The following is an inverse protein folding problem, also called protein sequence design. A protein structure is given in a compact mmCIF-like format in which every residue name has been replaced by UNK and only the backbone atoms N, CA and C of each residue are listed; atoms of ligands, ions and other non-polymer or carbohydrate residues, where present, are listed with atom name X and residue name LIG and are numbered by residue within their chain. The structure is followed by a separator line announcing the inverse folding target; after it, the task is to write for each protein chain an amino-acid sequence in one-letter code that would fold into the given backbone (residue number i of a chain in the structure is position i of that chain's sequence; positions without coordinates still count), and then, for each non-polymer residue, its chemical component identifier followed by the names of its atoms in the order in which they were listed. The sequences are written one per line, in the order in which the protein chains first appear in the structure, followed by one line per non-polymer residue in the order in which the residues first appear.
data_IF_617037487271
#
_entry.id   IF_617037487271
#
_cell.length_a   1.000
_cell.length_b   1.000
_cell.length_c   1.000
_cell.angle_alpha   90.00
_cell.angle_beta   90.00
_cell.angle_gamma   90.00
#
_symmetry.space_group_name_H-M   'P 1'
#
loop_
_entity.id
_entity.type
_entity.pdbx_description
1 polymer ?
#
# COMPACT_ATOMS: atom_id res chain seq x y z
N UNK A 1 11.14 -9.61 22.83
CA UNK A 1 10.24 -9.75 21.55
C UNK A 1 11.10 -10.81 20.78
N UNK A 2 10.06 -12.09 20.26
CA UNK A 2 10.43 -13.01 19.02
C UNK A 2 11.30 -12.29 18.16
N UNK A 3 12.29 -12.64 17.53
CA UNK A 3 12.98 -12.72 16.88
C UNK A 3 12.61 -12.91 15.23
N UNK A 4 11.74 -11.75 14.28
CA UNK A 4 11.55 -12.03 13.22
C UNK A 4 11.91 -12.61 12.33
N UNK A 5 12.65 -13.84 11.55
CA UNK A 5 13.20 -14.13 10.81
C UNK A 5 13.47 -13.43 9.09
N UNK A 6 14.32 -13.08 8.52
CA UNK A 6 14.77 -12.20 7.80
C UNK A 6 14.54 -13.46 6.46
N UNK A 7 13.45 -13.67 5.29
CA UNK A 7 13.68 -14.59 4.53
C UNK A 7 13.59 -14.01 3.07
N UNK A 8 14.67 -14.18 2.17
CA UNK A 8 14.65 -13.57 0.62
C UNK A 8 13.60 -14.39 -0.12
N UNK A 9 13.75 -15.46 -0.20
CA UNK A 9 12.95 -16.27 -0.79
C UNK A 9 13.19 -17.72 -0.60
N UNK A 10 12.23 -18.98 -0.11
CA UNK A 10 12.79 -19.82 -0.08
C UNK A 10 14.20 -20.87 1.01
N UNK A 11 14.45 -19.62 1.73
CA UNK A 11 15.61 -20.40 2.34
C UNK A 11 16.80 -20.20 1.67
N UNK A 12 16.85 -19.28 0.82
CA UNK A 12 18.69 -19.24 0.43
C UNK A 12 19.03 -18.12 0.75
N UNK A 13 20.06 -17.59 0.62
CA UNK A 13 20.76 -16.16 0.98
C UNK A 13 21.02 -15.57 -0.54
N UNK A 14 20.70 -14.28 -0.80
CA UNK A 14 21.02 -13.37 -1.54
C UNK A 14 22.04 -13.07 -1.56
N UNK A 15 23.00 -12.57 -2.87
CA UNK A 15 24.07 -11.60 -2.92
C UNK A 15 23.12 -10.14 -2.83
N UNK A 16 23.67 -9.23 -1.44
CA UNK A 16 22.78 -8.30 -0.79
C UNK A 16 22.65 -6.86 -1.87
N UNK A 17 22.71 -7.16 -3.63
CA UNK A 17 23.20 -6.00 -4.20
C UNK A 17 22.73 -6.91 -5.91
N UNK A 18 21.80 -7.07 -6.61
CA UNK A 18 21.36 -7.13 -7.38
C UNK A 18 19.80 -6.29 -7.92
N UNK A 19 20.16 -4.58 -8.04
CA UNK A 19 19.34 -4.12 -8.66
C UNK A 19 18.44 -4.36 -9.77
N UNK A 20 19.01 -5.17 -10.55
CA UNK A 20 17.49 -5.84 -11.57
C UNK A 20 17.06 -6.88 -11.17
N UNK A 21 17.13 -7.64 -9.59
CA UNK A 21 16.74 -8.67 -9.58
C UNK A 21 15.19 -8.85 -9.78
N UNK A 22 14.64 -9.96 -10.41
CA UNK A 22 13.21 -10.37 -10.67
C UNK A 22 12.82 -12.09 -10.66
N UNK A 23 12.04 -12.18 -10.10
CA UNK A 23 11.65 -14.06 -10.06
C UNK A 23 10.42 -13.96 -10.80
N UNK A 24 9.91 -15.02 -11.44
CA UNK A 24 8.80 -15.12 -11.91
C UNK A 24 8.51 -16.35 -11.76
N UNK A 25 7.36 -17.19 -11.34
CA UNK A 25 6.83 -18.17 -11.11
C UNK A 25 5.47 -19.18 -11.26
N UNK A 26 5.21 -20.28 -11.28
CA UNK A 26 3.66 -20.65 -10.94
C UNK A 26 3.72 -20.87 -9.68
N UNK A 27 2.38 -20.42 -9.30
CA UNK A 27 1.88 -20.59 -8.21
C UNK A 27 1.46 -22.51 -7.55
N UNK A 28 1.32 -23.04 -8.52
CA UNK A 28 1.32 -24.65 -8.58
C UNK A 28 2.24 -25.54 -8.56
N UNK A 29 3.26 -24.67 -9.07
CA UNK A 29 4.67 -25.46 -9.22
C UNK A 29 5.66 -24.90 -8.20
N UNK A 30 5.25 -23.71 -7.59
CA UNK A 30 6.07 -23.20 -6.48
C UNK A 30 5.63 -23.46 -4.82
N UNK A 31 3.95 -23.57 -4.45
CA UNK A 31 3.82 -23.80 -3.54
C UNK A 31 3.90 -25.18 -2.56
N UNK A 32 3.47 -25.97 -3.27
CA UNK A 32 3.63 -27.70 -2.79
C UNK A 32 4.76 -27.84 -1.96
N UNK A 33 5.95 -27.04 -2.64
CA UNK A 33 7.20 -27.41 -1.76
C UNK A 33 6.96 -26.61 -0.07
N UNK A 34 6.03 -25.65 0.15
CA UNK A 34 5.83 -24.69 1.30
C UNK A 34 4.61 -25.47 2.18
N UNK A 35 4.17 -26.58 1.39
CA UNK A 35 2.93 -26.59 2.04
C UNK A 35 1.77 -25.97 1.94
N UNK A 36 1.80 -25.12 0.66
CA UNK A 36 0.81 -24.60 0.35
C UNK A 36 0.76 -23.21 1.18
N UNK A 37 1.46 -23.00 2.55
CA UNK A 37 1.76 -22.15 2.76
C UNK A 37 3.00 -21.11 3.28
N UNK A 38 2.78 -20.28 3.08
CA UNK A 38 3.65 -19.17 3.33
C UNK A 38 3.94 -18.48 4.70
N UNK A 39 4.67 -18.62 5.65
CA UNK A 39 4.73 -18.15 6.89
C UNK A 39 5.13 -16.41 6.48
N UNK A 40 4.48 -15.45 7.55
CA UNK A 40 4.50 -14.14 7.96
C UNK A 40 5.92 -13.80 7.47
N UNK A 41 6.04 -13.05 6.22
CA UNK A 41 7.56 -12.35 6.02
C UNK A 41 7.66 -11.13 5.36
N UNK A 42 8.67 -10.56 5.24
CA UNK A 42 8.94 -9.25 3.97
C UNK A 42 9.89 -9.37 3.55
N UNK A 43 9.56 -8.32 2.37
CA UNK A 43 10.97 -8.29 1.32
C UNK A 43 11.38 -6.55 1.36
N UNK A 44 12.60 -6.48 1.84
CA UNK A 44 13.02 -4.73 2.06
C UNK A 44 13.35 -4.00 0.40
N UNK A 45 13.61 -4.88 -0.69
CA UNK A 45 13.79 -3.94 -2.35
C UNK A 45 12.47 -4.82 -3.42
N UNK A 46 11.83 -5.11 -2.76
CA UNK A 46 11.10 -6.55 -3.86
C UNK A 46 8.98 -5.89 -3.75
N UNK A 47 8.90 -5.12 -4.86
CA UNK A 47 7.76 -5.60 -5.38
C UNK A 47 7.22 -6.66 -5.43
N UNK A 48 6.11 -7.00 -5.05
CA UNK A 48 5.43 -8.46 -5.35
C UNK A 48 3.97 -8.51 -6.43
N UNK A 49 3.92 -9.32 -7.08
CA UNK A 49 2.49 -9.35 -7.53
C UNK A 49 1.92 -10.86 -8.15
N UNK A 50 1.42 -11.18 -7.12
CA UNK A 50 0.26 -12.68 -7.12
C UNK A 50 -0.86 -12.35 -7.58
N UNK A 51 -1.11 -12.67 -8.92
CA UNK A 51 -1.73 -13.34 -9.81
C UNK A 51 -2.70 -14.91 -9.60
N UNK A 52 -3.55 -14.42 -8.98
CA UNK A 52 -4.24 -15.99 -8.72
C UNK A 52 -5.50 -15.97 -9.75
N UNK A 53 -5.19 -17.06 -10.11
CA UNK A 53 -5.93 -17.26 -12.01
C UNK A 53 -7.41 -17.89 -11.64
N UNK A 54 -7.58 -19.13 -10.23
CA UNK A 54 -7.91 -20.04 -9.79
C UNK A 54 -7.99 -20.42 -8.48
N UNK A 55 -8.90 -20.92 -7.64
CA UNK A 55 -9.02 -20.99 -6.37
C UNK A 55 -8.84 -20.24 -5.25
N UNK A 56 -8.33 -20.66 -3.98
CA UNK A 56 -9.06 -19.30 -2.99
C UNK A 56 -7.24 -19.19 -2.16
N UNK A 57 -7.17 -18.68 -1.28
CA UNK A 57 -5.94 -17.75 -0.71
C UNK A 57 -6.46 -17.05 0.58
N UNK A 58 -6.02 -17.54 1.99
CA UNK A 58 -6.11 -16.46 2.61
C UNK A 58 -4.67 -15.69 2.85
N UNK A 59 -4.91 -14.45 2.90
CA UNK A 59 -3.87 -13.57 2.85
C UNK A 59 -3.83 -12.74 3.77
N UNK A 60 -2.61 -12.90 4.93
CA UNK A 60 -2.05 -12.08 6.08
C UNK A 60 -1.06 -11.41 5.18
N UNK A 61 -1.95 -9.64 5.98
CA UNK A 61 -1.18 -8.39 5.43
C UNK A 61 -1.20 -7.52 6.54
N UNK A 62 -0.11 -7.47 7.22
CA UNK A 62 0.03 -7.06 8.75
C UNK A 62 -1.04 -7.54 9.82
N UNK A 63 -1.38 -6.90 10.58
CA UNK A 63 -2.40 -7.81 11.54
C UNK A 63 -3.45 -8.24 10.38
N UNK A 64 -4.58 -8.01 9.80
CA UNK A 64 -5.44 -8.33 8.94
C UNK A 64 -5.24 -9.60 8.28
N UNK A 65 -6.44 -10.49 8.35
CA UNK A 65 -6.49 -11.87 7.47
C UNK A 65 -7.61 -11.60 6.68
N UNK A 66 -7.48 -12.10 5.42
CA UNK A 66 -8.88 -11.79 4.72
C UNK A 66 -8.81 -13.31 4.06
N UNK A 67 -9.47 -13.65 3.71
CA UNK A 67 -9.99 -14.51 2.30
C UNK A 67 -10.29 -14.29 1.25
N UNK A 68 -9.34 -14.66 0.11
CA UNK A 68 -10.09 -14.32 -1.13
C UNK A 68 -10.45 -15.58 -2.10
N UNK A 69 -11.17 -15.43 -3.09
CA UNK A 69 -11.50 -16.25 -4.23
C UNK A 69 -11.62 -15.88 -5.67
N UNK A 70 -11.49 -16.44 -6.17
CA UNK A 70 -11.78 -16.18 -7.63
C UNK A 70 -10.40 -15.53 -7.71
N UNK A 71 -10.74 -15.26 -9.81
CA UNK A 71 -9.18 -14.11 -10.00
C UNK A 71 -8.96 -13.19 -9.67
N UNK A 72 -8.31 -12.92 -8.49
CA UNK A 72 -7.51 -11.52 -8.37
C UNK A 72 -6.10 -11.26 -8.46
N UNK A 73 -5.68 -10.11 -8.31
CA UNK A 73 -4.25 -9.71 -8.17
C UNK A 73 -3.69 -8.95 -7.08
N UNK A 74 -3.48 -9.40 -6.15
CA UNK A 74 -2.25 -9.26 -4.63
C UNK A 74 -1.32 -8.07 -5.14
N UNK A 75 -1.01 -7.28 -4.88
CA UNK A 75 -0.10 -6.47 -4.98
C UNK A 75 0.54 -6.11 -3.47
N UNK A 76 1.97 -6.10 -3.67
CA UNK A 76 2.68 -5.95 -2.36
C UNK A 76 3.88 -5.05 -2.29
N UNK A 77 3.59 -4.22 -2.02
CA UNK A 77 5.12 -2.87 -1.83
C UNK A 77 6.21 -3.76 -1.10
N UNK A 78 7.59 -3.13 -1.76
CA UNK A 78 8.53 -3.30 -0.15
C UNK A 78 8.19 -3.50 0.92
N UNK A 79 8.95 -3.87 2.09
CA UNK A 79 8.92 -3.67 3.07
C UNK A 79 7.40 -4.36 3.91
N UNK A 80 6.05 -4.25 3.60
CA UNK A 80 5.46 -4.81 4.06
C UNK A 80 5.31 -6.51 4.18
N UNK A 81 4.55 -6.47 5.76
CA UNK A 81 4.92 -7.91 6.42
C UNK A 81 3.60 -8.56 6.03
N UNK A 82 3.59 -9.39 5.23
CA UNK A 82 2.35 -10.38 4.54
C UNK A 82 3.18 -11.92 4.31
N UNK A 83 1.89 -12.80 4.48
CA UNK A 83 2.07 -14.05 4.54
C UNK A 83 0.75 -14.86 3.39
N UNK A 84 1.11 -16.11 3.40
CA UNK A 84 -0.36 -16.84 2.76
C UNK A 84 -0.53 -18.15 3.31
N UNK A 85 -1.53 -18.42 3.24
CA UNK A 85 -2.36 -19.66 3.23
C UNK A 85 -3.31 -20.13 1.96
N UNK A 86 -2.74 -21.26 1.09
CA UNK A 86 -3.75 -21.51 -0.05
C UNK A 86 -4.19 -22.59 0.22
N UNK A 87 -5.44 -23.25 -0.76
CA UNK A 87 -6.11 -24.32 -0.59
C UNK A 87 -5.07 -24.93 -2.00
N UNK A 88 -4.59 -26.68 -1.67
CA UNK A 88 -4.29 -27.26 -2.82
C UNK A 88 -5.14 -27.15 -3.65
N UNK A 89 -4.55 -26.85 -5.36
CA UNK A 89 -4.61 -26.56 -6.36
C UNK A 89 -5.05 -25.13 -6.93
N UNK A 90 -4.72 -24.30 -5.82
CA UNK A 90 -4.51 -23.01 -6.88
C UNK A 90 -3.55 -23.10 -7.97
N UNK A 91 -4.09 -21.62 -8.77
CA UNK A 91 -3.39 -21.60 -9.89
C UNK A 91 -2.75 -20.08 -10.14
N UNK A 92 -1.76 -19.61 -11.16
CA UNK A 92 -1.48 -18.30 -10.99
C UNK A 92 -0.21 -18.26 -10.90
N UNK A 93 0.16 -17.03 -11.06
CA UNK A 93 1.72 -16.91 -10.80
C UNK A 93 2.16 -15.50 -10.10
N UNK A 94 3.34 -15.90 -9.22
CA UNK A 94 4.12 -15.17 -8.32
C UNK A 94 4.65 -14.04 -9.29
N UNK A 95 5.17 -12.92 -9.43
CA UNK A 95 5.79 -12.01 -9.76
C UNK A 95 6.92 -11.07 -8.64
N UNK A 96 8.02 -11.35 -8.06
CA UNK A 96 8.96 -10.53 -7.28
C UNK A 96 9.81 -9.50 -8.34
N UNK A 97 9.60 -8.14 -7.93
CA UNK A 97 10.33 -7.45 -9.30
C UNK A 97 11.31 -6.50 -7.82
N UNK A 98 12.65 -6.28 -8.48
CA UNK A 98 13.35 -5.42 -7.47
C UNK A 98 12.60 -3.76 -7.57
N UNK A 99 12.20 -3.12 -6.48
CA UNK A 99 11.42 -2.02 -6.45
C UNK A 99 12.14 -0.92 -7.29
N UNK A 100 13.65 -0.27 -7.29
CA UNK A 100 14.26 0.27 -7.91
C UNK A 100 13.86 0.15 -9.19
N UNK A 101 13.87 -1.16 -9.69
CA UNK A 101 13.82 -1.63 -11.41
C UNK A 101 12.18 -1.33 -11.69
N UNK A 102 11.52 -1.66 -11.14
CA UNK A 102 10.31 -1.01 -10.98
C UNK A 102 9.53 0.29 -11.28
N UNK A 103 10.18 0.84 -10.72
CA UNK A 103 10.17 2.49 -10.36
C UNK A 103 11.06 3.11 -11.93
N UNK A 104 11.81 2.21 -11.95
CA UNK A 104 12.69 2.78 -13.31
C UNK A 104 11.71 2.72 -14.91
N UNK A 105 10.31 1.95 -14.72
CA UNK A 105 10.06 1.38 -15.94
C UNK A 105 8.92 2.60 -16.24
N UNK A 106 8.47 3.61 -15.21
CA UNK A 106 7.18 4.69 -14.91
C UNK A 106 8.13 6.28 -14.87
N UNK A 107 7.57 7.08 -15.59
CA UNK A 107 8.04 8.64 -15.31
C UNK A 107 7.62 9.06 -14.56
N UNK A 108 7.78 10.61 -13.63
CA UNK A 108 7.16 11.01 -12.08
C UNK A 108 5.51 10.65 -12.37
N UNK A 109 4.99 11.61 -13.56
CA UNK A 109 3.53 11.64 -13.33
C UNK A 109 2.76 10.19 -13.01
N UNK A 110 3.22 9.19 -14.04
CA UNK A 110 2.73 7.87 -13.96
C UNK A 110 3.27 7.36 -12.52
N UNK A 111 4.04 7.49 -11.56
CA UNK A 111 4.56 7.32 -10.69
C UNK A 111 3.35 7.82 -9.58
N UNK A 112 2.92 9.07 -9.72
CA UNK A 112 2.14 10.08 -9.22
C UNK A 112 0.65 9.18 -9.24
N UNK A 113 0.41 9.09 -10.54
CA UNK A 113 -0.87 8.41 -10.95
C UNK A 113 -0.81 6.88 -10.27
N UNK A 114 0.21 5.90 -9.95
CA UNK A 114 0.29 4.68 -10.04
C UNK A 114 0.54 4.70 -8.13
N UNK A 115 0.31 5.57 -7.69
CA UNK A 115 0.99 5.69 -6.18
C UNK A 115 0.62 4.73 -5.41
N UNK A 116 -0.79 4.68 -5.39
CA UNK A 116 -1.03 3.61 -4.23
C UNK A 116 -0.45 2.12 -4.55
N UNK A 117 -0.84 1.56 -5.76
CA UNK A 117 -0.04 0.45 -6.12
C UNK A 117 0.79 -0.02 -5.56
N UNK A 118 1.90 1.30 -5.47
CA UNK A 118 3.23 0.80 -5.22
C UNK A 118 3.78 1.28 -3.67
N UNK A 119 2.81 1.98 -2.64
CA UNK A 119 2.97 2.37 -1.87
C UNK A 119 2.10 1.24 -0.73
N UNK A 120 0.98 0.97 -1.04
CA UNK A 120 -0.30 -0.28 -0.35
C UNK A 120 -0.04 -1.03 -0.93
N UNK A 121 -0.20 -2.33 -0.05
CA UNK A 121 -0.74 -3.74 -0.15
C UNK A 121 -2.31 -4.10 -0.03
N UNK A 122 -2.72 -3.95 -1.37
CA UNK A 122 -3.89 -4.39 -2.00
C UNK A 122 -4.34 -5.59 -2.50
N UNK A 123 -5.75 -6.18 -3.13
CA UNK A 123 -6.36 -6.92 -3.29
C UNK A 123 -6.90 -6.48 -4.50
N UNK A 124 -6.85 -6.83 -5.59
CA UNK A 124 -7.44 -6.12 -7.06
C UNK A 124 -8.65 -7.53 -7.76
N UNK A 125 -9.43 -7.39 -7.45
CA UNK A 125 -10.66 -8.72 -8.18
C UNK A 125 -10.09 -7.91 -9.35
N UNK A 126 -10.05 -8.92 -10.38
CA UNK A 126 -9.87 -9.28 -11.92
C UNK A 126 -11.50 -9.76 -12.15
N UNK A 127 -12.62 -8.60 -12.56
CA UNK A 127 -13.95 -8.97 -13.34
C UNK A 127 -14.26 -9.93 -13.99
N UNK A 128 -15.12 -10.20 -14.23
CA UNK A 128 -15.45 -11.28 -15.07
C UNK A 128 -15.63 -10.16 -16.48
N UNK A 129 -16.03 -9.13 -16.28
CA UNK A 129 -16.90 -8.39 -17.79
C UNK A 129 -15.67 -7.56 -17.83
N UNK A 130 -15.08 -7.22 -16.68
CA UNK A 130 -13.57 -6.28 -17.23
C UNK A 130 -12.33 -7.50 -17.47
N UNK A 131 -11.93 -7.94 -17.18
CA UNK A 131 -10.80 -9.26 -17.06
C UNK A 131 -11.30 -10.09 -17.76
N UNK A 132 -11.25 -10.59 -19.28
CA UNK A 132 -11.27 -11.78 -20.11
C UNK A 132 -9.92 -12.63 -20.03
N UNK A 133 -9.65 -12.72 -18.52
CA UNK A 133 -8.35 -13.12 -18.47
C UNK A 133 -6.92 -12.77 -19.17
N UNK A 134 -6.96 -11.31 -19.27
CA UNK A 134 -5.67 -10.65 -19.65
C UNK A 134 -4.81 -10.31 -19.27
N UNK A 135 -4.98 -10.47 -17.39
CA UNK A 135 -3.48 -10.13 -16.71
C UNK A 135 -3.01 -11.69 -16.60
N UNK A 136 -4.12 -12.58 -16.44
CA UNK A 136 -3.40 -14.08 -16.59
C UNK A 136 -2.93 -14.46 -17.81
N UNK A 137 -3.08 -14.09 -19.11
CA UNK A 137 -2.02 -13.89 -19.97
C UNK A 137 -1.11 -13.16 -19.96
N UNK A 138 -0.69 -12.21 -19.66
CA UNK A 138 0.28 -11.79 -19.29
C UNK A 138 1.45 -11.83 -18.50
N UNK A 139 0.86 -12.69 -17.43
CA UNK A 139 1.61 -13.88 -16.26
C UNK A 139 2.19 -14.95 -17.13
N UNK A 140 1.68 -15.36 -17.92
CA UNK A 140 2.42 -16.60 -19.15
C UNK A 140 3.66 -16.19 -20.00
N UNK A 141 3.10 -14.86 -20.49
CA UNK A 141 3.67 -13.98 -21.21
C UNK A 141 5.14 -13.78 -20.54
N UNK A 142 5.25 -13.14 -19.09
CA UNK A 142 5.97 -12.70 -18.24
C UNK A 142 7.22 -13.78 -18.33
N UNK A 143 6.21 -15.57 -17.66
CA UNK A 143 6.92 -16.18 -17.38
C UNK A 143 7.62 -16.93 -18.76
N UNK A 144 7.10 -17.36 -20.31
CA UNK A 144 7.47 -17.36 -20.83
C UNK A 144 9.27 -16.96 -21.70
N UNK A 145 9.00 -15.18 -21.45
CA UNK A 145 10.54 -14.66 -21.77
C UNK A 145 11.14 -14.76 -20.26
N UNK A 146 10.69 -14.38 -19.45
CA UNK A 146 11.83 -14.64 -18.57
C UNK A 146 12.38 -15.80 -18.77
N UNK A 147 11.71 -17.05 -18.55
CA UNK A 147 12.81 -18.44 -18.80
C UNK A 147 13.36 -18.61 -20.70
N UNK A 148 13.47 -17.75 -21.09
CA UNK A 148 14.03 -17.70 -23.02
C UNK A 148 14.90 -16.50 -22.68
N UNK A 149 16.35 -16.41 -22.56
CA UNK A 149 16.93 -15.35 -22.87
C UNK A 149 16.93 -15.21 -23.94
N UNK A 150 16.50 -13.77 -24.52
CA UNK A 150 17.18 -13.33 -25.91
C UNK A 150 17.55 -11.95 -25.63
N UNK A 151 17.64 -11.41 -27.37
CA UNK A 151 17.98 -10.04 -27.07
C UNK A 151 16.76 -9.06 -26.98
N UNK A 152 17.00 -8.27 -26.13
CA UNK A 152 16.11 -7.33 -25.40
C UNK A 152 15.19 -7.73 -24.47
N UNK A 153 15.18 -8.57 -23.53
CA UNK A 153 14.37 -9.59 -23.14
C UNK A 153 13.80 -8.37 -21.78
N UNK A 154 14.61 -8.05 -21.21
CA UNK A 154 14.94 -6.80 -20.55
C UNK A 154 14.07 -5.80 -20.41
N UNK A 155 13.85 -5.31 -21.71
CA UNK A 155 13.16 -4.12 -22.27
C UNK A 155 11.47 -5.21 -22.18
N UNK A 156 11.29 -6.28 -22.85
CA UNK A 156 9.71 -6.83 -23.53
C UNK A 156 9.65 -6.89 -21.68
N UNK A 157 10.29 -7.78 -21.10
CA UNK A 157 9.68 -7.95 -19.47
C UNK A 157 9.26 -6.14 -18.90
N UNK A 158 10.16 -4.97 -19.07
CA UNK A 158 9.87 -4.15 -18.45
C UNK A 158 8.30 -3.44 -19.26
N UNK A 159 7.94 -3.70 -20.35
CA UNK A 159 6.99 -3.79 -21.21
C UNK A 159 5.23 -3.99 -20.77
N UNK A 160 6.14 -5.25 -20.36
CA UNK A 160 4.94 -6.67 -19.79
C UNK A 160 4.53 -5.66 -18.59
N UNK A 161 5.99 -5.50 -17.47
CA UNK A 161 5.23 -4.75 -16.25
C UNK A 161 4.35 -4.00 -16.15
N UNK A 162 4.94 -3.12 -17.22
CA UNK A 162 3.95 -1.55 -17.34
C UNK A 162 3.09 -1.76 -17.79
N UNK A 163 2.75 -2.69 -18.42
CA UNK A 163 1.05 -3.41 -19.39
C UNK A 163 0.23 -3.26 -17.83
N UNK A 164 0.94 -4.79 -17.38
CA UNK A 164 0.32 -5.33 -16.30
C UNK A 164 -0.24 -4.12 -15.14
N UNK A 165 0.97 -3.22 -14.37
CA UNK A 165 0.52 -2.01 -13.41
C UNK A 165 -0.53 -1.50 -14.21
N UNK A 166 -0.46 -0.89 -15.22
CA UNK A 166 -1.66 -0.23 -15.81
C UNK A 166 -3.03 -0.76 -15.85
N UNK A 167 -3.20 -2.17 -16.40
CA UNK A 167 -4.32 -2.63 -16.38
C UNK A 167 -4.82 -3.13 -14.93
N UNK A 168 -3.94 -2.93 -13.81
CA UNK A 168 -4.12 -3.47 -11.93
C UNK A 168 -5.01 -1.73 -11.94
N UNK A 169 -4.04 -0.26 -12.49
CA UNK A 169 -4.46 0.57 -12.04
C UNK A 169 -6.05 0.66 -12.57
N UNK A 170 -6.29 0.45 -13.87
CA UNK A 170 -7.89 0.44 -14.46
C UNK A 170 -8.91 -0.32 -14.02
N UNK A 171 -8.25 -1.61 -13.20
CA UNK A 171 -8.79 -2.84 -12.49
C UNK A 171 -9.47 -1.82 -11.09
N UNK A 172 -8.56 -1.40 -10.55
CA UNK A 172 -8.57 -0.87 -9.30
C UNK A 172 -10.14 0.38 -9.29
N UNK A 173 -9.82 1.50 -10.45
CA UNK A 173 -10.99 2.24 -10.62
C UNK A 173 -11.66 1.95 -11.10
N UNK A 174 -11.87 0.70 -12.20
CA UNK A 174 -13.33 0.37 -12.61
C UNK A 174 -14.30 -0.03 -10.93
N UNK A 175 -13.44 -1.03 -10.55
CA UNK A 175 -13.81 -1.68 -8.76
C UNK A 175 -14.16 -0.35 -7.76
N UNK A 176 -13.37 0.48 -8.10
CA UNK A 176 -13.75 1.41 -7.21
C UNK A 176 -14.82 2.12 -7.89
N UNK A 177 -14.74 2.83 -8.93
CA UNK A 177 -16.93 3.30 -9.77
C UNK A 177 -17.38 2.48 -9.56
N UNK A 178 -17.78 1.25 -9.50
CA UNK A 178 -18.71 -0.12 -9.26
C UNK A 178 -19.26 0.14 -7.84
N UNK A 179 -17.64 0.02 -6.77
CA UNK A 179 -18.25 0.16 -5.53
C UNK A 179 -18.79 1.33 -4.99
N UNK A 180 -18.15 2.54 -5.92
CA UNK A 180 -18.71 4.21 -5.77
C UNK A 180 -20.02 4.02 -6.34
N UNK A 181 -21.11 3.07 -7.17
CA UNK A 181 -22.43 3.47 -7.45
C UNK A 181 -23.28 3.31 -6.24
N UNK A 182 -22.69 2.67 -5.04
CA UNK A 182 -23.34 3.23 -3.72
C UNK A 182 -23.28 4.54 -2.91
N UNK A 183 -22.86 5.17 -3.87
CA UNK A 183 -22.45 6.85 -3.66
C UNK A 183 -21.53 7.08 -2.29
N UNK A 184 -21.00 6.30 -1.33
CA UNK A 184 -20.68 6.53 -0.68
C UNK A 184 -19.31 6.37 -0.18
N UNK A 185 -18.67 5.26 -1.10
CA UNK A 185 -17.21 5.36 -0.43
C UNK A 185 -17.03 6.06 -1.36
N UNK A 186 -16.96 6.67 -2.77
CA UNK A 186 -16.50 8.19 -3.41
C UNK A 186 -16.32 9.06 -2.08
N UNK A 187 -17.59 9.52 -1.65
CA UNK A 187 -17.59 10.50 -0.98
C UNK A 187 -16.84 11.18 0.61
N UNK A 188 -16.19 9.37 0.63
CA UNK A 188 -15.12 9.28 2.11
C UNK A 188 -13.94 9.33 1.68
N UNK A 189 -13.61 8.80 0.28
CA UNK A 189 -12.01 9.31 -0.50
C UNK A 189 -12.15 10.63 -0.81
N UNK A 190 -13.14 11.63 -1.39
CA UNK A 190 -12.94 12.74 -1.66
C UNK A 190 -12.49 13.53 -0.08
N UNK A 191 -13.68 12.87 0.44
CA UNK A 191 -13.15 13.29 2.64
C UNK A 191 -11.61 13.47 2.54
N UNK A 192 -11.45 12.07 2.18
CA UNK A 192 -9.94 11.66 2.94
C UNK A 192 -8.70 12.73 2.02
N UNK A 193 -8.80 12.91 0.35
CA UNK A 193 -8.49 14.09 -0.04
C UNK A 193 -8.47 15.33 0.46
N UNK A 194 -9.63 15.96 0.82
CA UNK A 194 -9.64 16.91 1.11
C UNK A 194 -9.11 17.25 2.35
N UNK A 195 -9.10 16.27 3.21
CA UNK A 195 -8.35 16.59 4.32
C UNK A 195 -6.73 16.57 4.36
N UNK A 196 -5.91 15.99 3.07
CA UNK A 196 -4.65 16.11 2.39
C UNK A 196 -4.99 17.27 2.09
N UNK A 197 -5.22 17.79 1.50
CA UNK A 197 -5.41 19.41 0.58
C UNK A 197 -5.51 20.82 1.74
N UNK A 198 -6.12 19.98 2.67
CA UNK A 198 -6.37 20.96 3.49
C UNK A 198 -5.74 20.75 4.90
N UNK A 199 -4.67 20.20 5.38
CA UNK A 199 -4.71 19.40 6.67
C UNK A 199 -3.55 21.04 7.05
N UNK A 200 -3.91 21.86 6.78
CA UNK A 200 -3.11 22.89 7.46
C UNK A 200 -3.96 24.04 7.44
N UNK A 201 -4.79 24.02 7.01
CA UNK A 201 -5.92 24.92 6.91
C UNK A 201 -7.10 25.30 8.41
N UNK A 202 -6.88 23.50 9.02
CA UNK A 202 -7.11 23.80 10.38
C UNK A 202 -9.53 23.67 9.86
N UNK A 203 -9.32 23.81 8.96
CA UNK A 203 -11.29 23.38 8.10
C UNK A 203 -11.92 22.65 9.15
N UNK A 204 -12.76 23.32 9.45
CA UNK A 204 -14.19 22.48 10.84
C UNK A 204 -14.57 21.54 9.88
N UNK A 205 -15.31 20.14 10.65
CA UNK A 205 -15.82 19.39 10.12
C UNK A 205 -16.83 19.83 9.09
N UNK A 206 -17.71 20.69 9.53
CA UNK A 206 -18.64 21.80 8.49
C UNK A 206 -18.22 21.90 7.47
N UNK A 207 -17.15 22.22 7.04
CA UNK A 207 -16.64 22.66 5.26
C UNK A 207 -16.32 22.22 4.81
N UNK A 208 -15.55 20.74 5.65
CA UNK A 208 -15.24 19.51 4.83
C UNK A 208 -16.54 18.79 4.36
N UNK A 209 -17.90 19.03 5.20
CA UNK A 209 -18.60 18.45 4.63
C UNK A 209 -19.73 19.41 3.86
N UNK A 210 -19.57 20.95 4.02
CA UNK A 210 -20.11 21.64 2.84
C UNK A 210 -19.62 21.13 1.42
N UNK A 211 -18.31 21.04 1.21
CA UNK A 211 -17.78 20.99 0.48
C UNK A 211 -17.94 19.57 -0.82
N UNK A 212 -18.36 18.18 0.31
CA UNK A 212 -19.11 16.98 0.22
C UNK A 212 -20.59 17.23 -0.36
N UNK A 213 -21.26 18.29 -0.53
CA UNK A 213 -22.59 18.37 -0.13
C UNK A 213 -23.48 17.60 0.71
N UNK A 214 -22.28 17.53 2.08
CA UNK A 214 -23.63 16.97 3.07
C UNK A 214 -23.39 17.93 4.52
N UNK A 215 -24.10 17.49 5.06
CA UNK A 215 -24.35 17.83 6.29
C UNK A 215 -23.45 17.02 7.37
N UNK A 216 -22.71 18.02 8.06
CA UNK A 216 -22.01 17.53 9.13
C UNK A 216 -22.30 15.97 9.64
N UNK A 217 -23.98 15.84 10.22
CA UNK A 217 -24.02 14.31 10.81
C UNK A 217 -24.18 13.15 9.63
N UNK A 218 -23.86 13.66 7.84
CA UNK A 218 -24.08 12.51 7.26
C UNK A 218 -22.59 12.53 6.99
N UNK A 219 -21.88 13.42 7.18
CA UNK A 219 -20.04 13.21 7.28
C UNK A 219 -19.72 12.20 7.83
N UNK A 220 -20.00 12.51 9.33
CA UNK A 220 -19.83 11.56 10.36
C UNK A 220 -20.41 10.17 10.66
N UNK A 221 -20.99 10.02 9.78
CA UNK A 221 -22.18 8.39 9.45
C UNK A 221 -21.26 8.03 8.69
N UNK A 222 -20.38 8.91 7.16
CA UNK A 222 -20.10 8.30 6.76
C UNK A 222 -18.74 8.07 7.03
N UNK A 223 -17.97 8.84 7.52
CA UNK A 223 -16.62 8.14 8.79
C UNK A 223 -16.77 6.97 9.35
N UNK A 224 -17.71 7.04 10.29
CA UNK A 224 -18.39 5.97 11.26
C UNK A 224 -18.23 4.81 10.41
N UNK A 225 -19.21 5.11 9.25
CA UNK A 225 -19.26 3.42 8.25
C UNK A 225 -17.88 2.40 7.54
N UNK A 226 -17.37 3.66 7.21
CA UNK A 226 -16.37 3.71 6.29
C UNK A 226 -14.70 3.42 7.42
N UNK A 227 -14.63 3.66 8.38
CA UNK A 227 -12.85 4.13 9.05
C UNK A 227 -13.57 3.39 10.54
N UNK A 228 -15.10 3.43 10.89
CA UNK A 228 -14.94 2.93 12.38
C UNK A 228 -14.81 4.68 13.21
N UNK A 229 -14.85 6.03 12.32
CA UNK A 229 -14.09 6.92 13.83
C UNK A 229 -15.45 8.22 13.24
N UNK A 230 -15.43 9.47 13.70
CA UNK A 230 -15.60 10.27 13.68
C UNK A 230 -15.02 10.98 12.46
N UNK A 231 -15.30 11.99 11.60
CA UNK A 231 -14.51 12.94 11.10
C UNK A 231 -13.57 13.82 11.44
N UNK A 232 -13.90 14.19 12.56
CA UNK A 232 -12.99 15.13 13.52
C UNK A 232 -11.73 14.50 13.72
N UNK A 233 -11.84 12.96 14.23
CA UNK A 233 -10.59 12.17 14.71
C UNK A 233 -10.02 11.77 13.36
N UNK A 234 -10.27 11.57 12.00
CA UNK A 234 -9.78 11.44 10.96
C UNK A 234 -8.71 12.27 10.72
N UNK A 235 -9.61 13.63 11.20
CA UNK A 235 -8.32 15.22 10.36
C UNK A 235 -7.54 15.06 11.69
N UNK A 236 -7.73 15.12 12.71
CA UNK A 236 -6.59 14.68 13.98
C UNK A 236 -5.80 13.89 13.74
N UNK A 237 -5.97 12.63 13.29
CA UNK A 237 -4.73 11.56 13.02
C UNK A 237 -4.23 11.65 11.99
N UNK A 238 -4.72 12.16 10.61
CA UNK A 238 -3.67 12.63 9.73
C UNK A 238 -2.80 14.25 9.85
N UNK A 239 -3.69 15.20 10.84
CA UNK A 239 -2.35 16.18 11.38
C UNK A 239 -1.19 15.43 11.92
N UNK A 240 -1.61 14.60 12.80
CA UNK A 240 -0.80 14.26 13.88
C UNK A 240 0.39 13.14 13.04
N UNK A 241 -0.03 12.25 12.29
CA UNK A 241 0.65 11.84 11.62
C UNK A 241 1.98 12.87 10.63
N UNK A 242 1.21 13.90 10.18
CA UNK A 242 2.04 14.84 9.70
C UNK A 242 3.11 15.54 10.64
N UNK A 243 2.39 15.51 11.43
CA UNK A 243 3.31 16.20 12.80
C UNK A 243 4.57 15.12 13.51
N UNK A 244 4.54 13.61 13.56
CA UNK A 244 5.39 12.78 14.07
C UNK A 244 6.10 12.84 12.30
N UNK A 245 5.99 12.80 10.85
CA UNK A 245 6.97 12.81 10.40
C UNK A 245 7.75 14.17 10.39
N UNK A 246 7.31 15.03 10.57
CA UNK A 246 7.86 15.85 10.51
C UNK A 246 8.73 16.35 11.80
N UNK A 247 8.66 15.81 12.55
CA UNK A 247 9.66 15.49 14.07
C UNK A 247 10.47 14.73 13.80
N UNK A 248 10.30 13.44 12.96
CA UNK A 248 11.62 12.78 12.83
C UNK A 248 11.87 13.00 11.59
N UNK A 249 11.91 13.58 10.45
CA UNK A 249 12.36 13.98 9.03
C UNK A 249 13.21 15.13 8.96
N UNK A 250 12.87 15.94 9.65
CA UNK A 250 13.77 16.94 9.83
C UNK A 250 14.31 17.76 10.90
N UNK A 251 15.10 18.76 10.68
CA UNK A 251 15.71 19.53 12.24
C UNK A 251 14.74 20.84 12.91
N UNK A 252 13.65 20.95 12.42
CA UNK A 252 12.61 22.07 13.11
C UNK A 252 12.31 21.39 14.53
N UNK A 253 12.67 22.85 14.79
CA UNK A 253 11.84 22.64 16.16
C UNK A 253 10.37 22.55 16.13
N UNK A 254 9.79 21.83 17.48
CA UNK A 254 7.88 21.85 17.38
C UNK A 254 7.85 23.55 17.65
N UNK A 255 8.16 24.14 17.54
CA UNK A 255 7.62 25.91 17.14
C UNK A 255 7.44 26.11 15.81
N UNK A 256 8.57 25.75 14.63
CA UNK A 256 8.74 25.78 13.65
C UNK A 256 7.39 24.63 13.20
N UNK A 257 7.51 23.55 13.48
CA UNK A 257 6.77 22.73 13.28
C UNK A 257 5.30 22.98 13.27
N UNK A 258 4.71 23.50 14.78
CA UNK A 258 3.61 24.07 14.90
C UNK A 258 2.71 24.97 13.88
N UNK A 259 3.79 26.03 13.89
CA UNK A 259 3.48 27.04 12.44
C UNK A 259 3.17 26.13 10.67
N UNK A 260 4.28 25.33 10.72
CA UNK A 260 3.92 25.02 9.15
C UNK A 260 2.79 24.28 9.37
N UNK A 261 1.99 23.54 10.36
CA UNK A 261 1.01 22.77 10.25
C UNK A 261 -0.08 23.70 10.26
N UNK A 262 0.27 25.13 10.24
CA UNK A 262 -1.24 25.88 10.49
C UNK A 262 -1.60 26.29 11.52
N UNK A 263 -0.94 25.90 13.20
CA UNK A 263 -0.95 26.38 14.62
C UNK A 263 -1.03 27.71 14.77
N UNK A 264 -1.71 28.62 14.78
CA UNK A 264 -1.39 30.37 15.32
C UNK A 264 -1.00 30.35 16.37
N UNK A 265 -0.65 29.07 17.27
CA UNK A 265 0.21 29.19 18.84
C UNK A 265 0.80 27.75 18.67
N UNK A 266 1.86 28.05 18.76
CA UNK A 266 2.60 26.60 19.24
C UNK A 266 2.84 25.92 20.41
N UNK A 267 2.07 26.83 21.57
CA UNK A 267 1.74 25.99 22.31
C UNK A 267 0.58 25.16 22.50
N UNK A 268 -0.37 25.86 21.67
CA UNK A 268 -1.89 25.08 21.00
C UNK A 268 -1.26 23.43 20.62
N UNK A 269 -0.08 23.59 19.46
CA UNK A 269 0.33 22.57 18.98
C UNK A 269 0.31 21.70 19.96
N UNK A 270 1.68 21.72 20.96
CA UNK A 270 2.22 20.83 21.37
C UNK A 270 1.39 20.65 22.52
N UNK A 271 0.23 21.02 23.04
CA UNK A 271 -0.69 20.57 23.83
C UNK A 271 -1.85 19.41 23.10
N UNK A 272 -1.87 19.85 21.80
CA UNK A 272 -2.72 18.97 20.62
C UNK A 272 -1.77 17.67 20.35
N UNK A 273 -0.80 17.68 20.09
CA UNK A 273 0.19 16.32 19.85
C UNK A 273 0.55 15.35 20.96
N UNK A 274 0.56 16.24 22.43
CA UNK A 274 0.65 15.63 23.66
C UNK A 274 -0.82 14.87 24.40
N UNK A 275 -2.29 15.60 23.80
CA UNK A 275 -2.99 14.88 24.11
C UNK A 275 -3.62 13.88 23.24
N UNK A 276 -2.97 13.75 22.13
CA UNK A 276 -3.15 12.60 21.35
C UNK A 276 -2.06 11.30 21.35
N UNK A 277 -0.67 11.38 21.67
CA UNK A 277 0.33 10.85 21.67
C UNK A 277 0.71 10.61 23.14
N UNK A 278 0.17 11.38 24.25
CA UNK A 278 0.62 10.85 25.70
C UNK A 278 1.51 11.67 26.04
N UNK A 279 2.99 12.28 24.90
CA UNK A 279 4.18 13.25 25.56
C UNK A 279 3.93 14.33 24.31
N UNK A 280 5.23 14.97 24.89
CA UNK A 280 5.24 16.19 24.41
C UNK A 280 6.03 15.81 22.83
N UNK A 281 5.97 17.16 22.25
CA UNK A 281 7.07 16.65 20.71
C UNK A 281 8.20 16.59 20.98
N UNK A 282 8.64 17.36 21.89
CA UNK A 282 10.63 17.20 22.23
C UNK A 282 10.92 15.80 22.57
N UNK A 283 9.94 15.30 23.53
CA UNK A 283 10.12 14.05 24.31
C UNK A 283 9.96 12.79 22.97
N UNK A 284 9.00 12.98 22.23
CA UNK A 284 8.67 11.69 21.30
C UNK A 284 10.08 11.89 19.98
N UNK A 285 10.17 13.69 19.44
CA UNK A 285 11.52 13.22 18.29
C UNK A 285 13.00 12.90 19.35
N UNK A 286 13.01 13.10 20.82
CA UNK A 286 14.30 12.17 21.48
C UNK A 286 14.12 10.80 21.31
N UNK A 287 13.30 10.21 22.04
CA UNK A 287 13.00 8.73 21.89
C UNK A 287 12.98 8.51 20.99
N UNK A 288 12.17 8.31 19.32
CA UNK A 288 12.62 8.00 18.35
C UNK A 288 13.97 8.32 17.44
N UNK A 289 14.90 8.96 17.73
CA UNK A 289 16.27 8.63 17.64
C UNK A 289 17.14 8.23 18.36
N UNK A 290 16.86 8.21 19.41
CA UNK A 290 17.50 7.11 20.83
C UNK A 290 17.42 5.61 20.07
N UNK A 291 15.89 5.33 19.54
CA UNK A 291 15.71 3.98 18.93
C UNK A 291 16.32 4.19 17.57
N UNK A 292 16.45 4.49 16.96
CA UNK A 292 17.01 4.47 15.62
C UNK A 292 18.82 4.51 15.52
N UNK A 293 19.42 4.88 17.06
CA UNK A 293 20.65 4.76 17.41
C UNK A 293 21.20 3.22 17.71
N UNK A 294 20.10 2.28 18.40
CA UNK A 294 20.02 1.79 18.73
C UNK A 294 20.25 0.40 17.40
N UNK A 295 20.28 0.75 16.29
CA UNK A 295 19.96 -0.55 15.27
C UNK A 295 20.89 0.01 14.30
#
# INVERSE_FOLDING_TARGET
MADIPHYFLYGEELPETAPDYMHIARLEQSLPKHNWEIHPHRHDNLHQLMILESGSMHAQIREKSDEYSGRCVLSIPAKEVHGFAHQPGVTGFIVSVSHPFMLSLFNDAERQGLAQLFREPMVIPLGVDTDEGEVTRMGERLLEEFHTPKIGQASIIGAYLKIVFVMLARHRQHSELQENADGKTVLFERFVRLVDDHATDHWQVSQYAEELGLSQGQLNRLCQRAAGQQALAIVHEHLLDEAKRLLVFTQLSAKEIGYQLGFKDPGYFSRFFQRHTGQAPKQFKTRVAESQRQI
#
